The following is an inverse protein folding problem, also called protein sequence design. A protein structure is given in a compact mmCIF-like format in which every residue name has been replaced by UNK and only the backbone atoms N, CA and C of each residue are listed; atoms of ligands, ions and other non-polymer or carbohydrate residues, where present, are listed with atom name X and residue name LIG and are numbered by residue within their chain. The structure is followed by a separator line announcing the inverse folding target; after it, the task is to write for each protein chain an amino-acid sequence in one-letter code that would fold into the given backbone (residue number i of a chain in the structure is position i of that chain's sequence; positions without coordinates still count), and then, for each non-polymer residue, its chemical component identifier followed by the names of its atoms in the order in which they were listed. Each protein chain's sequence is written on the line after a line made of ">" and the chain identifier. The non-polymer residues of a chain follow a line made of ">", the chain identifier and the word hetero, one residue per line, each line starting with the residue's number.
data_IF_102122331243
#
_entry.id   IF_102122331243
#
_cell.length_a   1.000
_cell.length_b   1.000
_cell.length_c   1.000
_cell.angle_alpha   90.00
_cell.angle_beta   90.00
_cell.angle_gamma   90.00
#
_symmetry.space_group_name_H-M   'P 1'
#
loop_
_entity.id
_entity.type
_entity.pdbx_description
1 polymer ?
#
# COMPACT_ATOMS: atom_id res chain seq x y z
N UNK A 1 27.87 24.12 -38.05
CA UNK A 1 26.86 24.20 -37.35
C UNK A 1 26.00 23.31 -37.26
N UNK A 2 25.72 22.45 -35.99
CA UNK A 2 24.74 21.61 -35.40
C UNK A 2 23.71 22.39 -35.31
N UNK A 3 22.25 22.28 -35.92
CA UNK A 3 21.38 22.70 -35.27
C UNK A 3 21.33 21.88 -33.93
N UNK A 4 20.68 22.49 -32.75
CA UNK A 4 20.18 22.06 -31.78
C UNK A 4 18.79 21.14 -31.72
N UNK A 5 19.06 19.91 -31.71
CA UNK A 5 17.87 19.53 -31.25
C UNK A 5 17.63 20.01 -30.48
N UNK A 6 16.43 20.29 -29.47
CA UNK A 6 16.23 20.49 -28.03
C UNK A 6 16.21 19.56 -27.71
N UNK A 7 16.93 18.55 -26.56
CA UNK A 7 17.47 17.73 -25.91
C UNK A 7 16.78 17.45 -25.15
N UNK A 8 15.13 17.18 -25.11
CA UNK A 8 14.07 17.08 -24.55
C UNK A 8 14.12 16.22 -23.84
N UNK A 9 14.28 15.93 -22.19
CA UNK A 9 14.37 14.77 -21.41
C UNK A 9 13.03 13.86 -21.63
N UNK A 10 13.13 12.81 -21.67
CA UNK A 10 11.95 12.09 -21.52
C UNK A 10 11.62 11.90 -20.54
N UNK A 11 10.35 12.35 -20.32
CA UNK A 11 9.66 11.81 -18.91
C UNK A 11 8.16 10.93 -18.64
N UNK A 12 9.11 9.79 -19.82
CA UNK A 12 7.79 8.66 -19.92
C UNK A 12 8.25 7.62 -18.80
N UNK A 13 9.03 7.97 -18.52
CA UNK A 13 9.57 7.25 -17.38
C UNK A 13 8.62 7.33 -15.84
N UNK A 14 8.51 9.05 -15.36
CA UNK A 14 7.93 9.44 -14.69
C UNK A 14 6.44 8.78 -14.56
N UNK A 15 5.62 9.30 -15.82
CA UNK A 15 4.23 8.49 -16.21
C UNK A 15 4.68 7.47 -15.85
N UNK A 16 5.39 6.06 -16.08
CA UNK A 16 5.15 4.96 -16.16
C UNK A 16 5.07 4.79 -14.69
N UNK A 17 6.28 5.54 -13.95
CA UNK A 17 6.22 5.39 -12.14
C UNK A 17 4.83 5.55 -11.40
N UNK A 18 4.33 7.16 -11.93
CA UNK A 18 2.93 7.44 -11.52
C UNK A 18 1.55 6.50 -11.65
N UNK A 19 1.45 5.95 -12.81
CA UNK A 19 0.58 4.96 -12.97
C UNK A 19 0.77 3.79 -12.19
N UNK A 20 1.98 3.54 -12.31
CA UNK A 20 2.34 1.89 -10.92
C UNK A 20 2.28 2.17 -9.46
N UNK A 21 2.06 3.70 -9.23
CA UNK A 21 1.86 3.98 -7.95
C UNK A 21 0.71 4.14 -7.37
N UNK A 22 -0.38 4.55 -8.44
CA UNK A 22 -1.97 4.76 -8.42
C UNK A 22 -2.20 3.16 -8.48
N UNK A 23 -1.74 2.17 -9.34
CA UNK A 23 -1.93 0.76 -9.04
C UNK A 23 -1.33 0.64 -7.83
N UNK A 24 -0.32 -0.06 -7.26
CA UNK A 24 0.26 0.04 -6.16
C UNK A 24 -0.76 0.35 -5.15
N UNK A 25 -1.59 1.32 -5.28
CA UNK A 25 -2.89 1.76 -4.06
C UNK A 25 -3.95 1.28 -4.07
N UNK A 26 -4.39 0.98 -5.44
CA UNK A 26 -5.97 0.61 -5.31
C UNK A 26 -5.51 -1.08 -5.18
N UNK A 27 -4.29 -1.85 -5.54
CA UNK A 27 -4.16 -3.14 -4.96
C UNK A 27 -3.65 -3.16 -3.12
N UNK A 28 -3.49 -2.17 -3.14
CA UNK A 28 -3.03 -1.82 -1.17
C UNK A 28 -4.58 -1.62 -0.69
N UNK A 29 -4.87 -0.87 -0.79
CA UNK A 29 -6.67 -0.73 -1.00
C UNK A 29 -7.60 -2.54 -0.66
N UNK A 30 -7.30 -2.55 -1.87
CA UNK A 30 -7.83 -3.91 -1.73
C UNK A 30 -7.57 -4.93 -1.29
N UNK A 31 -6.31 -5.70 -0.81
CA UNK A 31 -5.77 -5.88 -0.18
C UNK A 31 -6.14 -5.82 1.56
N UNK A 32 -6.41 -4.41 1.75
CA UNK A 32 -7.08 -4.12 3.16
C UNK A 32 -8.03 -4.69 3.18
N UNK A 33 -9.19 -4.62 2.10
CA UNK A 33 -10.44 -5.10 2.44
C UNK A 33 -10.60 -6.70 2.42
N UNK A 34 -9.93 -6.98 1.65
CA UNK A 34 -9.62 -8.51 1.51
C UNK A 34 -9.33 -8.97 2.74
N UNK A 35 -8.28 -8.53 3.61
CA UNK A 35 -7.88 -8.93 5.07
C UNK A 35 -8.80 -8.48 6.52
N UNK A 36 -9.47 -7.38 6.00
CA UNK A 36 -10.00 -6.75 7.44
C UNK A 36 -11.68 -8.06 7.55
N UNK A 37 -12.03 -8.79 6.83
CA UNK A 37 -12.55 -9.80 6.81
C UNK A 37 -12.39 -10.99 7.57
N UNK A 38 -10.79 -11.02 7.22
CA UNK A 38 -10.28 -12.80 7.85
C UNK A 38 -10.11 -12.95 9.54
N UNK A 39 -10.18 -11.89 10.34
CA UNK A 39 -10.90 -12.30 11.90
C UNK A 39 -11.52 -12.42 11.85
N UNK A 40 -13.26 -12.39 11.22
CA UNK A 40 -14.10 -12.69 11.36
C UNK A 40 -13.97 -14.36 10.75
N UNK A 41 -13.84 -14.62 9.70
CA UNK A 41 -13.81 -15.78 9.38
C UNK A 41 -13.32 -16.95 10.31
N UNK A 42 -12.01 -16.28 10.83
CA UNK A 42 -11.17 -17.09 11.59
C UNK A 42 -11.99 -17.24 12.67
N UNK A 43 -12.76 -16.26 13.52
CA UNK A 43 -13.39 -16.80 14.67
C UNK A 43 -14.63 -17.77 14.42
N UNK A 44 -15.16 -17.51 13.34
CA UNK A 44 -16.36 -18.57 12.98
C UNK A 44 -15.63 -19.84 12.66
N UNK A 45 -14.50 -19.96 11.95
CA UNK A 45 -13.85 -21.58 12.09
C UNK A 45 -13.25 -21.88 13.26
N UNK A 46 -12.67 -21.64 14.18
CA UNK A 46 -12.81 -21.83 15.60
C UNK A 46 -13.25 -21.73 16.84
N UNK A 47 -14.67 -21.70 16.48
CA UNK A 47 -15.70 -21.64 17.30
C UNK A 47 -15.52 -20.16 18.31
N UNK A 48 -15.08 -19.41 17.76
CA UNK A 48 -14.40 -17.87 19.22
C UNK A 48 -14.94 -17.03 18.63
N UNK A 49 -16.30 -16.82 18.24
CA UNK A 49 -17.40 -15.61 17.71
C UNK A 49 -18.20 -15.14 18.15
N UNK A 50 -17.87 -14.84 19.76
CA UNK A 50 -18.57 -14.47 21.05
C UNK A 50 -18.33 -12.86 20.33
N UNK A 51 -19.73 -11.73 20.28
CA UNK A 51 -19.98 -10.57 19.92
C UNK A 51 -19.22 -9.88 21.04
N UNK A 52 -18.44 -9.26 21.59
CA UNK A 52 -17.96 -8.23 22.36
C UNK A 52 -18.63 -7.02 22.28
N UNK A 53 -19.27 -6.38 23.29
CA UNK A 53 -20.25 -4.82 23.28
C UNK A 53 -19.53 -3.61 24.03
N UNK A 54 -18.87 -2.93 23.49
CA UNK A 54 -19.06 -2.00 24.60
C UNK A 54 -19.24 -1.61 25.27
N UNK A 55 -19.69 -0.90 26.78
CA UNK A 55 -19.56 -0.40 27.57
C UNK A 55 -20.91 -0.28 27.48
N UNK A 56 -21.30 1.58 26.76
CA UNK A 56 -22.73 1.92 26.46
C UNK A 56 -23.16 0.85 25.66
N UNK A 57 -22.99 -0.09 24.66
CA UNK A 57 -23.96 -1.29 24.17
C UNK A 57 -24.60 -1.58 25.21
N UNK A 58 -23.51 -2.60 26.15
CA UNK A 58 -24.15 -3.52 27.27
C UNK A 58 -25.13 -2.31 28.10
N UNK A 59 -24.89 -1.56 28.60
CA UNK A 59 -25.63 -0.73 29.27
C UNK A 59 -27.32 -0.86 28.24
N UNK A 60 -27.07 -0.18 27.10
CA UNK A 60 -28.36 -0.06 26.69
C UNK A 60 -29.10 -1.55 26.13
N UNK A 61 -28.38 -2.89 25.93
CA UNK A 61 -28.90 -4.08 25.89
C UNK A 61 -29.53 -4.10 27.08
N UNK A 62 -29.14 -4.03 28.36
CA UNK A 62 -29.56 -4.23 29.71
C UNK A 62 -30.91 -3.57 29.61
N UNK A 63 -30.85 -2.52 29.31
CA UNK A 63 -32.41 -1.79 29.56
C UNK A 63 -33.37 -2.13 28.39
N UNK A 64 -33.13 -2.38 27.40
CA UNK A 64 -33.95 -3.23 26.89
C UNK A 64 -33.65 -4.08 26.42
N UNK A 65 -34.45 -5.82 26.96
CA UNK A 65 -34.14 -6.59 26.89
C UNK A 65 -34.90 -7.39 26.26
N UNK A 66 -34.39 -8.08 25.26
CA UNK A 66 -35.32 -8.49 24.03
C UNK A 66 -34.41 -10.18 23.26
N UNK A 67 -35.45 -10.99 23.92
CA UNK A 67 -35.08 -12.40 22.99
C UNK A 67 -34.27 -12.39 22.04
N UNK A 68 -34.70 -11.42 21.06
CA UNK A 68 -33.91 -11.36 19.65
C UNK A 68 -32.76 -11.20 19.28
N UNK A 69 -32.27 -10.19 19.83
CA UNK A 69 -31.45 -9.24 20.61
C UNK A 69 -30.36 -10.14 21.44
N UNK A 70 -30.86 -11.10 22.42
CA UNK A 70 -29.91 -12.13 23.57
C UNK A 70 -30.06 -13.14 22.33
N UNK A 71 -30.45 -13.75 21.81
CA UNK A 71 -30.16 -14.69 20.24
C UNK A 71 -29.01 -14.38 19.54
N UNK A 72 -28.91 -12.89 19.01
CA UNK A 72 -27.99 -12.57 18.63
C UNK A 72 -26.54 -12.38 18.92
N UNK A 73 -26.64 -11.65 20.41
CA UNK A 73 -25.39 -12.16 20.97
C UNK A 73 -25.09 -12.88 21.25
N UNK A 74 -25.42 -13.74 21.86
CA UNK A 74 -25.38 -15.72 22.14
C UNK A 74 -24.78 -16.29 20.50
N UNK A 75 -25.51 -16.10 19.81
CA UNK A 75 -25.06 -16.89 18.57
C UNK A 75 -24.45 -15.88 17.50
N UNK A 76 -24.09 -14.78 17.78
CA UNK A 76 -23.80 -13.57 16.98
C UNK A 76 -23.92 -13.83 15.39
N UNK A 77 -22.87 -13.50 14.71
CA UNK A 77 -22.78 -13.82 13.25
C UNK A 77 -22.78 -15.67 13.02
N UNK A 78 -22.67 -16.54 14.08
CA UNK A 78 -22.26 -17.72 14.03
C UNK A 78 -23.20 -18.39 13.82
N UNK A 79 -24.21 -18.22 13.07
CA UNK A 79 -24.65 -19.34 12.62
C UNK A 79 -24.44 -20.36 11.87
N UNK A 80 -25.05 -21.89 11.79
CA UNK A 80 -24.51 -23.01 11.26
C UNK A 80 -24.56 -22.54 9.63
N UNK A 81 -25.10 -21.90 8.94
CA UNK A 81 -24.96 -21.86 7.55
C UNK A 81 -23.63 -21.09 7.43
N UNK A 82 -23.12 -19.86 8.25
CA UNK A 82 -21.86 -19.01 8.03
C UNK A 82 -20.79 -19.91 8.17
N UNK A 83 -20.91 -20.50 9.45
CA UNK A 83 -19.86 -21.76 9.90
C UNK A 83 -19.41 -22.36 8.85
N UNK A 84 -20.18 -23.43 8.49
CA UNK A 84 -19.89 -24.50 7.17
C UNK A 84 -19.46 -23.67 6.00
N UNK A 85 -19.74 -22.34 6.08
CA UNK A 85 -19.10 -21.43 4.91
C UNK A 85 -17.64 -20.60 5.32
N UNK A 86 -17.54 -20.96 6.23
CA UNK A 86 -16.38 -19.90 7.24
C UNK A 86 -14.75 -20.42 6.61
N UNK A 87 -14.66 -21.51 6.36
CA UNK A 87 -13.12 -22.38 5.91
C UNK A 87 -12.65 -21.42 4.17
N UNK A 88 -14.14 -21.91 3.27
CA UNK A 88 -13.94 -21.62 2.06
C UNK A 88 -13.77 -20.25 1.95
N UNK A 89 -14.77 -19.13 3.07
CA UNK A 89 -14.31 -17.82 2.85
C UNK A 89 -13.19 -16.97 3.88
N UNK A 90 -13.09 -18.01 4.59
CA UNK A 90 -11.40 -17.99 5.11
C UNK A 90 -9.84 -17.98 4.04
N UNK A 91 -10.38 -19.19 3.56
CA UNK A 91 -9.11 -19.53 2.39
C UNK A 91 -8.88 -18.28 1.41
N UNK A 92 -10.53 -17.96 0.46
CA UNK A 92 -10.76 -17.22 -0.62
C UNK A 92 -10.07 -15.89 -0.12
N UNK A 93 -10.46 -15.46 1.50
CA UNK A 93 -9.99 -14.17 1.60
C UNK A 93 -8.31 -13.98 1.82
N UNK A 94 -7.57 -14.67 2.24
CA UNK A 94 -6.02 -14.99 2.02
C UNK A 94 -5.44 -15.18 0.86
N UNK A 95 -6.35 -15.67 0.06
CA UNK A 95 -6.06 -16.12 -1.91
C UNK A 95 -5.66 -14.59 -2.44
N UNK A 96 -7.04 -13.56 -2.14
CA UNK A 96 -7.37 -12.30 -2.63
C UNK A 96 -6.42 -11.79 -1.98
N UNK A 97 -6.26 -11.42 -0.38
CA UNK A 97 -4.35 -10.70 0.03
C UNK A 97 -3.47 -11.24 -0.85
N UNK A 98 -3.11 -12.46 -1.02
CA UNK A 98 -2.02 -13.34 -1.96
C UNK A 98 -1.58 -12.74 -3.16
N UNK A 99 -2.88 -12.83 -3.99
CA UNK A 99 -3.50 -12.00 -5.14
C UNK A 99 -2.68 -10.65 -5.36
N UNK A 100 -3.02 -9.80 -4.40
CA UNK A 100 -3.20 -8.33 -4.58
C UNK A 100 -1.24 -8.48 -4.25
N UNK A 101 -0.66 -9.03 -3.38
CA UNK A 101 0.49 -9.00 -2.39
C UNK A 101 1.55 -9.01 -3.83
N UNK A 102 1.45 -10.16 -4.57
CA UNK A 102 1.76 -10.56 -6.04
C UNK A 102 1.87 -9.51 -7.05
N UNK A 103 0.86 -9.14 -6.94
CA UNK A 103 0.68 -7.84 -8.27
C UNK A 103 1.17 -6.38 -7.80
N UNK A 104 1.54 -6.36 -6.80
CA UNK A 104 1.69 -5.00 -5.76
C UNK A 104 3.51 -5.39 -5.89
N UNK A 105 3.84 -6.72 -5.89
CA UNK A 105 5.31 -7.16 -6.22
C UNK A 105 5.30 -6.38 -8.05
N UNK A 106 4.85 -6.95 -8.90
CA UNK A 106 4.86 -6.23 -10.22
C UNK A 106 5.34 -5.12 -10.23
N UNK A 107 4.21 -4.44 -9.49
CA UNK A 107 4.23 -2.86 -9.48
C UNK A 107 5.80 -2.41 -9.24
N UNK A 108 6.18 -2.98 -8.21
CA UNK A 108 7.51 -2.24 -7.50
C UNK A 108 8.83 -2.50 -8.50
N UNK A 109 8.19 -3.70 -9.56
CA UNK A 109 9.32 -4.43 -10.44
C UNK A 109 9.36 -3.52 -11.27
N UNK A 110 8.49 -2.82 -12.00
CA UNK A 110 8.03 -2.09 -13.13
C UNK A 110 8.22 -0.27 -12.46
N UNK A 111 8.19 0.12 -11.42
CA UNK A 111 8.47 1.52 -10.95
C UNK A 111 10.15 1.35 -10.49
N UNK A 112 11.03 0.51 -10.08
CA UNK A 112 11.86 0.33 -9.98
C UNK A 112 12.63 0.36 -11.32
N UNK A 113 12.12 -0.09 -12.21
CA UNK A 113 12.76 -0.27 -13.69
C UNK A 113 12.44 1.10 -14.33
N UNK A 114 11.48 1.78 -14.07
CA UNK A 114 11.12 3.16 -14.97
C UNK A 114 12.39 4.05 -14.02
N UNK A 115 11.99 3.60 -12.46
CA UNK A 115 12.95 4.79 -12.08
C UNK A 115 14.76 4.99 -12.54
N UNK A 116 14.78 3.61 -13.03
CA UNK A 116 15.99 3.39 -13.51
C UNK A 116 16.03 3.91 -14.81
N UNK A 117 15.47 3.96 -15.14
CA UNK A 117 15.12 4.93 -16.83
C UNK A 117 15.32 6.06 -16.87
N UNK A 118 14.02 6.69 -15.85
CA UNK A 118 14.85 8.32 -15.27
C UNK A 118 15.87 8.58 -14.98
N UNK A 119 16.58 7.61 -13.78
CA UNK A 119 18.20 8.26 -13.41
C UNK A 119 19.37 8.11 -14.89
N UNK A 120 18.71 7.27 -16.14
CA UNK A 120 19.37 7.04 -16.88
C UNK A 120 19.28 8.38 -18.27
N UNK A 121 17.93 8.56 -18.54
CA UNK A 121 17.87 9.59 -19.23
C UNK A 121 18.36 10.91 -18.41
N UNK A 122 18.24 11.01 -17.64
CA UNK A 122 18.92 12.27 -17.02
C UNK A 122 20.61 12.46 -16.94
N UNK A 123 20.86 11.53 -16.60
CA UNK A 123 22.78 11.17 -16.36
C UNK A 123 23.24 10.75 -17.37
N UNK A 124 22.74 10.16 -18.46
CA UNK A 124 23.04 9.50 -19.69
C UNK A 124 23.92 8.62 -19.34
N UNK A 125 23.45 8.01 -18.07
CA UNK A 125 24.18 6.62 -17.38
C UNK A 125 22.92 5.80 -17.01
N UNK A 126 23.02 3.83 -17.44
CA UNK A 126 22.56 3.21 -16.69
C UNK A 126 22.76 3.06 -15.18
N UNK A 127 22.12 3.72 -14.08
CA UNK A 127 22.83 3.22 -12.74
C UNK A 127 23.21 1.47 -12.29
N UNK A 128 24.36 1.55 -11.54
CA UNK A 128 24.51 0.16 -10.95
C UNK A 128 23.26 -0.59 -10.23
N UNK A 129 23.17 -1.96 -10.33
CA UNK A 129 22.58 -3.00 -9.18
C UNK A 129 22.67 -2.57 -7.91
N UNK A 130 23.78 -1.92 -7.59
CA UNK A 130 24.52 -2.08 -6.50
C UNK A 130 23.41 -1.30 -5.54
N UNK A 131 22.51 -0.57 -5.76
CA UNK A 131 21.61 1.20 -5.24
C UNK A 131 22.69 1.92 -4.47
N UNK A 132 23.24 2.32 -4.66
CA UNK A 132 24.24 3.44 -4.03
C UNK A 132 23.89 4.79 -4.46
N UNK A 133 23.14 5.87 -3.66
CA UNK A 133 22.69 7.19 -4.72
C UNK A 133 23.50 7.65 -4.82
N UNK A 134 24.67 7.28 -5.22
CA UNK A 134 26.09 7.91 -6.33
C UNK A 134 25.37 8.21 -7.84
N UNK A 135 24.26 7.73 -8.27
CA UNK A 135 23.86 7.82 -9.63
C UNK A 135 23.67 9.55 -9.30
N UNK A 136 23.59 9.81 -8.59
CA UNK A 136 23.07 11.56 -8.74
C UNK A 136 23.77 12.43 -9.19
N UNK A 137 25.12 11.91 -8.19
CA UNK A 137 26.60 12.66 -8.76
C UNK A 137 27.29 12.17 -10.09
N UNK A 138 26.48 11.63 -11.03
CA UNK A 138 26.38 11.44 -12.46
C UNK A 138 25.46 12.42 -13.23
N UNK A 139 24.60 12.85 -12.48
CA UNK A 139 23.32 13.59 -13.62
C UNK A 139 24.40 15.42 -13.64
N UNK A 140 24.35 15.81 -14.69
CA UNK A 140 25.25 16.96 -15.25
C UNK A 140 24.24 18.18 -14.26
N UNK A 141 24.90 19.25 -13.76
CA UNK A 141 24.50 20.28 -12.90
C UNK A 141 23.41 20.64 -13.90
N UNK A 142 23.81 21.38 -14.86
CA UNK A 142 22.94 22.38 -15.85
C UNK A 142 21.24 21.39 -16.27
N UNK A 143 21.20 20.08 -16.52
CA UNK A 143 19.89 19.10 -16.34
C UNK A 143 19.48 18.99 -14.88
N UNK A 144 20.14 18.64 -13.87
CA UNK A 144 19.62 18.83 -12.64
C UNK A 144 18.69 20.08 -12.34
N UNK A 145 19.25 21.32 -12.98
CA UNK A 145 18.19 22.82 -12.91
C UNK A 145 17.17 22.55 -13.59
N UNK A 146 17.12 21.81 -14.53
CA UNK A 146 15.89 21.80 -15.34
C UNK A 146 15.07 21.89 -14.82
N UNK A 147 13.88 22.59 -14.65
CA UNK A 147 12.31 22.41 -13.89
C UNK A 147 11.42 22.29 -14.39
N UNK A 148 10.37 21.46 -14.66
CA UNK A 148 8.94 21.24 -15.13
C UNK A 148 7.66 20.62 -14.30
N UNK A 149 6.88 20.69 -14.77
CA UNK A 149 5.67 21.05 -14.04
C UNK A 149 5.53 18.76 -14.60
N UNK A 150 4.81 18.11 -12.93
CA UNK A 150 4.45 16.87 -13.78
C UNK A 150 2.71 16.66 -12.88
N UNK A 151 2.28 16.88 -13.02
CA UNK A 151 0.78 17.20 -12.58
C UNK A 151 0.61 17.95 -11.33
N UNK A 152 1.79 18.40 -10.82
CA UNK A 152 1.81 19.82 -9.42
C UNK A 152 1.40 20.85 -9.85
N UNK A 153 1.39 21.60 -9.11
CA UNK A 153 0.66 23.08 -9.41
C UNK A 153 1.94 23.78 -9.27
N UNK A 154 3.26 23.68 -8.70
CA UNK A 154 4.48 23.87 -8.18
C UNK A 154 5.92 23.12 -9.30
N UNK A 155 6.31 23.95 -10.06
CA UNK A 155 7.42 23.64 -10.58
C UNK A 155 8.76 22.93 -9.76
N UNK A 156 9.29 21.64 -10.38
CA UNK A 156 10.52 20.84 -9.10
C UNK A 156 11.28 20.86 -10.37
N UNK A 157 12.49 20.80 -9.83
CA UNK A 157 13.73 20.73 -10.80
C UNK A 157 14.22 18.92 -10.92
N UNK A 158 14.73 18.33 -11.88
CA UNK A 158 14.87 17.28 -12.15
C UNK A 158 15.63 16.97 -11.23
N UNK A 159 16.72 17.41 -9.81
CA UNK A 159 17.47 17.10 -9.14
C UNK A 159 15.96 16.48 -7.89
N UNK A 160 15.06 17.54 -7.61
CA UNK A 160 13.97 17.32 -6.67
C UNK A 160 13.06 16.10 -7.38
N UNK A 161 12.69 15.94 -8.82
CA UNK A 161 12.16 14.68 -9.28
C UNK A 161 12.98 13.66 -8.99
N UNK A 162 13.98 13.35 -9.01
CA UNK A 162 14.77 12.30 -8.73
C UNK A 162 14.93 12.34 -6.91
N UNK A 163 14.62 12.86 -6.63
CA UNK A 163 14.61 12.42 -5.08
C UNK A 163 13.02 12.36 -4.39
N UNK A 164 12.29 12.39 -5.51
CA UNK A 164 11.01 12.26 -4.49
C UNK A 164 10.37 10.89 -5.44
N UNK A 165 10.97 10.48 -6.41
CA UNK A 165 10.52 9.27 -7.08
C UNK A 165 11.30 7.70 -6.35
N UNK A 166 12.91 8.44 -6.32
CA UNK A 166 13.49 7.43 -4.97
C UNK A 166 12.85 7.35 -3.89
N UNK A 167 11.99 8.08 -3.37
CA UNK A 167 11.66 8.20 -2.12
C UNK A 167 10.81 7.32 -1.90
N UNK A 168 9.57 7.52 -2.74
CA UNK A 168 8.46 6.53 -3.56
C UNK A 168 8.43 5.20 -3.58
N UNK A 169 9.49 5.13 -4.31
CA UNK A 169 9.61 4.04 -4.80
C UNK A 169 10.46 2.76 -4.17
N UNK A 170 11.15 3.32 -2.78
CA UNK A 170 11.49 2.92 -1.87
C UNK A 170 10.43 2.73 -0.76
N UNK A 171 9.48 3.68 -0.92
CA UNK A 171 8.54 3.20 0.13
C UNK A 171 7.36 2.32 -0.58
N UNK A 172 7.55 2.31 -1.61
CA UNK A 172 6.69 0.88 -1.90
C UNK A 172 6.83 -0.53 -2.05
N UNK A 173 8.19 -0.25 -1.80
CA UNK A 173 9.22 -1.57 -1.94
C UNK A 173 9.15 -2.15 0.16
N UNK A 174 9.24 -1.02 1.10
CA UNK A 174 9.29 -1.44 2.32
C UNK A 174 7.66 -2.37 2.60
N UNK A 175 6.65 -1.25 1.79
CA UNK A 175 5.12 -1.43 2.07
C UNK A 175 4.88 -3.05 1.31
N UNK A 176 5.71 -3.37 0.78
CA UNK A 176 5.25 -4.98 -0.33
C UNK A 176 6.16 -5.66 0.99
N UNK A 177 7.14 -5.38 1.43
CA UNK A 177 7.85 -6.30 2.20
C UNK A 177 7.21 -6.47 3.22
N UNK A 178 6.38 -5.80 4.08
CA UNK A 178 5.31 -5.87 5.30
C UNK A 178 3.93 -6.48 4.94
N UNK A 179 3.98 -6.24 3.70
CA UNK A 179 2.60 -6.91 3.32
C UNK A 179 2.98 -8.62 2.85
N UNK A 180 4.00 -9.03 2.46
CA UNK A 180 4.17 -10.14 2.44
C UNK A 180 5.10 -11.14 3.90
N UNK A 181 5.37 -10.03 4.60
CA UNK A 181 5.43 -10.76 6.10
C UNK A 181 3.85 -11.14 6.52
N UNK A 182 2.91 -9.89 6.71
CA UNK A 182 1.69 -10.76 6.81
C UNK A 182 1.04 -11.54 6.13
N UNK A 183 1.40 -11.43 5.00
CA UNK A 183 0.76 -12.74 3.79
C UNK A 183 1.34 -14.07 4.68
N UNK A 184 2.65 -14.37 4.97
CA UNK A 184 3.46 -15.34 5.48
C UNK A 184 2.43 -15.75 6.62
N UNK A 185 2.41 -14.45 7.49
CA UNK A 185 1.58 -14.75 8.78
C UNK A 185 0.39 -15.78 8.90
N UNK A 186 -0.38 -14.92 8.47
CA UNK A 186 -2.03 -15.34 7.74
C UNK A 186 -2.10 -16.78 7.55
N UNK A 187 -0.88 -17.13 6.39
CA UNK A 187 -0.28 -18.73 5.59
C UNK A 187 -0.45 -19.17 6.32
N UNK A 188 0.89 -18.89 7.08
CA UNK A 188 1.43 -20.38 8.06
C UNK A 188 0.83 -19.91 9.71
N UNK A 189 0.43 -19.67 9.99
CA UNK A 189 0.08 -19.25 11.52
C UNK A 189 1.37 -19.41 12.71
N UNK A 190 1.11 -19.21 13.67
CA UNK A 190 2.11 -18.54 14.97
C UNK A 190 3.48 -19.29 15.02
N UNK A 191 3.55 -20.64 14.15
CA UNK A 191 4.37 -21.44 13.66
C UNK A 191 5.96 -20.68 13.44
N UNK A 192 5.89 -19.42 13.24
CA UNK A 192 7.39 -18.65 12.38
C UNK A 192 7.51 -17.51 12.98
N UNK A 193 7.00 -16.70 13.69
CA UNK A 193 6.81 -14.91 14.22
C UNK A 193 6.77 -15.19 15.90
N UNK A 194 7.35 -14.37 16.05
CA UNK A 194 7.17 -14.12 17.60
C UNK A 194 6.11 -13.10 17.36
N UNK A 195 5.64 -13.56 18.95
CA UNK A 195 4.42 -12.36 19.44
C UNK A 195 4.47 -11.25 19.46
N UNK A 196 5.61 -10.55 19.80
CA UNK A 196 5.59 -9.11 19.72
C UNK A 196 6.35 -8.41 18.08
N UNK A 197 6.66 -9.53 17.47
CA UNK A 197 6.70 -9.23 16.24
C UNK A 197 5.14 -9.23 15.20
N UNK A 198 4.12 -10.15 15.44
CA UNK A 198 2.85 -10.17 15.22
C UNK A 198 1.92 -8.81 15.76
N UNK A 199 2.17 -8.66 17.12
CA UNK A 199 1.86 -6.96 17.87
C UNK A 199 1.64 -6.10 16.65
N UNK A 200 3.48 -5.96 16.09
CA UNK A 200 3.93 -5.03 15.76
C UNK A 200 3.41 -4.92 14.12
N UNK A 201 3.09 -6.11 13.84
CA UNK A 201 2.52 -6.23 12.29
C UNK A 201 0.83 -6.47 12.59
N UNK A 202 0.00 -6.40 13.74
CA UNK A 202 -1.08 -5.86 13.72
C UNK A 202 -1.09 -4.41 13.44
N UNK A 203 -0.34 -3.67 14.47
CA UNK A 203 -0.23 -2.58 15.06
C UNK A 203 0.31 -1.48 13.57
N UNK A 204 1.11 -2.16 12.48
CA UNK A 204 1.53 -1.50 11.18
C UNK A 204 0.13 -1.92 9.98
N UNK A 205 -0.19 -2.77 10.04
CA UNK A 205 -1.95 -3.37 9.63
C UNK A 205 -2.59 -1.95 9.47
N UNK A 206 -2.91 -1.74 10.81
CA UNK A 206 -3.85 -0.30 11.30
C UNK A 206 -3.29 0.75 11.27
N UNK A 207 -1.57 0.96 11.03
CA UNK A 207 -1.25 2.40 10.90
C UNK A 207 -1.29 2.75 8.90
N UNK A 208 -1.61 3.70 8.46
CA UNK A 208 -1.93 3.97 7.08
C UNK A 208 -0.32 3.54 6.38
N UNK A 209 -0.68 3.15 5.29
CA UNK A 209 0.95 2.89 4.39
C UNK A 209 2.13 3.86 4.88
N UNK A 210 2.86 2.89 4.70
CA UNK A 210 4.90 4.00 5.32
C UNK A 210 4.79 4.58 3.85
N UNK A 211 3.92 5.44 2.99
CA UNK A 211 4.07 5.87 2.09
C UNK A 211 3.52 7.24 2.26
N UNK A 212 4.35 8.47 2.46
CA UNK A 212 4.42 9.74 2.74
C UNK A 212 3.26 10.28 1.69
N UNK A 213 1.91 10.41 1.41
CA UNK A 213 0.81 10.80 0.76
C UNK A 213 1.10 12.16 0.20
N UNK A 214 1.51 12.92 0.82
CA UNK A 214 2.32 14.36 -0.31
C UNK A 214 2.99 13.92 -0.92
N UNK A 215 4.46 13.05 -0.60
CA UNK A 215 5.20 12.85 -1.71
C UNK A 215 4.68 11.60 -2.67
N UNK A 216 3.61 11.43 -2.27
CA UNK A 216 3.03 10.28 -3.40
C UNK A 216 1.85 10.89 -4.23
N UNK A 217 1.63 12.18 -3.64
CA UNK A 217 0.33 12.59 -4.60
C UNK A 217 1.12 13.22 -5.63
N UNK A 218 1.93 14.27 -5.32
CA UNK A 218 2.97 15.32 -6.36
C UNK A 218 3.76 14.10 -7.66
N UNK A 219 4.14 12.64 -6.87
CA UNK A 219 4.91 11.58 -8.19
C UNK A 219 3.66 11.38 -8.75
N UNK A 220 2.47 10.90 -8.61
CA UNK A 220 1.69 10.99 -9.02
C UNK A 220 0.93 11.64 -10.20
N UNK A 221 1.13 13.03 -9.61
CA UNK A 221 0.68 14.31 -10.50
C UNK A 221 -0.93 14.47 -10.01
N UNK A 222 -1.55 13.78 -9.03
CA UNK A 222 -2.47 14.47 -8.28
C UNK A 222 -2.73 15.56 -7.24
N UNK A 223 -2.76 16.17 -8.15
CA UNK A 223 -2.71 17.77 -6.91
C UNK A 223 -3.74 17.51 -5.59
N UNK A 224 -3.06 18.07 -4.31
CA UNK A 224 -4.10 17.97 -3.21
C UNK A 224 -5.36 18.57 -3.58
N UNK A 225 -6.65 17.68 -3.79
CA UNK A 225 -7.68 17.87 -3.59
C UNK A 225 -8.20 17.44 -2.19
N UNK A 226 -7.44 16.13 -2.28
CA UNK A 226 -7.60 14.99 -1.11
C UNK A 226 -7.57 15.40 0.29
N UNK A 227 -7.31 16.31 0.94
CA UNK A 227 -7.58 17.18 2.22
C UNK A 227 -8.86 18.27 1.56
N UNK A 228 -9.75 18.17 1.00
CA UNK A 228 -11.34 18.87 1.08
C UNK A 228 -12.29 17.75 1.07
N UNK A 229 -11.84 16.32 1.04
CA UNK A 229 -12.56 14.81 1.22
C UNK A 229 -12.65 14.85 2.58
N UNK A 230 -11.58 15.29 3.14
CA UNK A 230 -11.72 14.14 4.68
C UNK A 230 -12.26 15.62 5.87
N UNK A 231 -12.40 17.10 5.16
CA UNK A 231 -13.57 17.58 6.03
C UNK A 231 -15.03 17.83 5.76
N UNK A 232 -15.16 17.19 5.21
CA UNK A 232 -16.98 17.11 4.66
C UNK A 232 -17.25 15.33 5.22
#
# INVERSE_FOLDING_TARGET
>A
MSSGEDDEVDLSALATISETCREFRRLHEASDRAMAVIPRWYALCVNDAAVELGEAATAATRAAPSARLDAFLERGFAHESEKARAPEKLTSAIEDVGRCVAFMGDAVTRANEALGEFVEATSGRRPSDDGDARWIADVPVPVMRTAFKWGSEEEYTIEQWLWMATSVVEQLERELETRRKILDYVRGGVASARAEELDGCVALWSAQPFVDDRLFAIVCGDSADADAAAAS
#
